data_IF_983047413762
#
_entry.id   IF_983047413762
#
_cell.length_a   1.000
_cell.length_b   1.000
_cell.length_c   1.000
_cell.angle_alpha   90.00
_cell.angle_beta   90.00
_cell.angle_gamma   90.00
#
_symmetry.space_group_name_H-M   'P 1'
#
loop_
_entity.id
_entity.type
_entity.pdbx_description
1 polymer ?
#
# COMPACT_ATOMS: atom_id res chain seq x y z
N UNK A 1 -4.19 37.16 41.81
CA UNK A 1 -3.25 36.35 41.29
C UNK A 1 -3.89 35.55 39.92
N UNK A 2 -3.63 36.56 38.65
CA UNK A 2 -4.04 36.35 37.34
C UNK A 2 -3.24 36.09 36.69
N UNK A 3 -1.64 35.61 37.16
CA UNK A 3 -0.84 35.46 36.23
C UNK A 3 0.21 34.22 36.28
N UNK A 4 -0.23 33.39 37.12
CA UNK A 4 0.08 31.67 37.17
C UNK A 4 -0.55 30.73 36.33
N UNK A 5 -1.61 31.20 35.84
CA UNK A 5 -2.62 30.14 34.82
C UNK A 5 -2.32 29.81 33.54
N UNK A 6 -1.55 30.77 32.60
CA UNK A 6 -0.99 30.97 31.53
C UNK A 6 0.48 29.87 31.26
N UNK A 7 1.21 29.25 32.40
CA UNK A 7 2.30 28.99 31.98
C UNK A 7 1.72 27.13 32.42
N UNK A 8 0.66 26.76 32.63
CA UNK A 8 -0.26 24.92 32.92
C UNK A 8 -0.63 25.15 31.04
N UNK A 9 -1.06 25.74 30.49
CA UNK A 9 -1.31 25.41 29.01
C UNK A 9 -0.36 25.57 28.04
N UNK A 10 0.74 26.40 28.62
CA UNK A 10 1.53 25.58 27.17
C UNK A 10 2.31 24.38 27.33
N UNK A 11 2.11 23.62 28.34
CA UNK A 11 3.40 22.57 28.65
C UNK A 11 2.31 21.59 28.30
N UNK A 12 1.00 21.75 27.92
CA UNK A 12 0.20 20.82 28.00
C UNK A 12 -0.19 20.66 26.17
N UNK A 13 0.00 21.69 26.00
CA UNK A 13 0.22 21.29 24.40
C UNK A 13 1.36 21.01 23.63
N UNK A 14 2.47 20.76 24.82
CA UNK A 14 3.63 20.53 23.73
C UNK A 14 4.08 18.90 23.79
N UNK A 15 2.72 18.10 24.28
CA UNK A 15 3.19 16.69 24.73
C UNK A 15 2.65 15.93 23.49
N UNK A 16 1.50 16.96 22.72
CA UNK A 16 0.67 16.63 21.62
C UNK A 16 1.20 16.25 20.41
N UNK A 17 2.26 16.78 20.00
CA UNK A 17 3.32 16.71 18.88
C UNK A 17 4.60 15.69 18.97
N UNK A 18 4.69 14.94 20.21
CA UNK A 18 5.50 13.56 19.48
C UNK A 18 4.47 12.20 20.00
N UNK A 19 3.76 12.34 19.13
CA UNK A 19 3.84 10.63 17.87
C UNK A 19 3.66 10.80 16.54
N UNK A 20 5.19 10.46 16.34
CA UNK A 20 6.17 10.18 15.07
C UNK A 20 4.74 9.52 14.35
N UNK A 21 4.78 10.03 13.49
CA UNK A 21 3.37 9.22 12.76
C UNK A 21 4.75 8.29 11.80
N UNK A 22 4.14 7.22 12.19
CA UNK A 22 4.20 5.78 11.41
C UNK A 22 4.36 6.26 10.17
N UNK A 23 5.46 5.99 9.49
CA UNK A 23 5.38 6.33 7.79
C UNK A 23 4.51 5.16 7.28
N UNK A 24 3.40 5.47 7.04
CA UNK A 24 2.93 4.97 5.68
C UNK A 24 3.20 6.89 4.78
N UNK A 25 4.11 5.79 4.40
CA UNK A 25 4.58 6.45 2.68
C UNK A 25 3.11 6.24 2.48
N UNK A 26 1.99 7.11 2.35
CA UNK A 26 1.25 7.05 1.26
C UNK A 26 2.14 8.35 0.32
N UNK A 27 2.85 7.35 -0.74
CA UNK A 27 3.15 8.23 -2.10
C UNK A 27 2.11 8.61 -2.40
N UNK A 28 1.32 9.85 -2.15
CA UNK A 28 0.78 10.95 -2.59
C UNK A 28 1.56 11.54 -3.92
N UNK A 29 1.88 10.86 -5.12
CA UNK A 29 2.37 11.35 -6.55
C UNK A 29 1.57 12.95 -6.97
N UNK A 30 2.43 13.77 -6.18
CA UNK A 30 1.67 14.91 -7.05
C UNK A 30 1.77 15.07 -8.49
N UNK A 31 0.91 14.25 -9.06
CA UNK A 31 0.54 14.43 -10.60
C UNK A 31 0.95 15.82 -11.03
N UNK A 32 1.93 16.73 -11.21
CA UNK A 32 1.98 17.61 -12.27
C UNK A 32 1.46 17.71 -13.50
N UNK A 33 0.47 18.59 -13.66
CA UNK A 33 -0.53 17.95 -14.68
C UNK A 33 0.22 19.29 -15.40
N UNK A 34 1.30 18.70 -16.40
CA UNK A 34 1.92 18.82 -17.34
C UNK A 34 0.66 19.16 -19.02
N UNK A 35 -0.11 20.28 -19.26
CA UNK A 35 -0.93 20.34 -19.80
C UNK A 35 -0.04 20.18 -21.47
N UNK A 36 0.06 18.61 -21.77
CA UNK A 36 0.45 18.60 -23.61
C UNK A 36 -0.83 18.16 -24.18
N UNK A 37 -0.96 18.61 -25.49
CA UNK A 37 -2.06 18.27 -26.33
C UNK A 37 -2.13 16.75 -26.48
N UNK A 38 -3.31 15.69 -26.74
CA UNK A 38 -3.88 14.93 -26.61
C UNK A 38 -2.82 14.43 -28.23
N UNK A 39 -2.23 13.20 -27.63
CA UNK A 39 -1.44 12.41 -29.05
C UNK A 39 -2.28 11.54 -29.60
N UNK A 40 -2.88 11.75 -30.60
CA UNK A 40 -3.57 10.88 -31.25
C UNK A 40 -2.90 9.32 -31.39
N UNK A 41 -3.36 8.72 -30.20
CA UNK A 41 -2.84 7.06 -30.32
C UNK A 41 -3.21 6.02 -31.86
N UNK A 42 -2.48 5.59 -32.19
CA UNK A 42 -2.85 4.56 -33.13
C UNK A 42 -3.79 3.67 -32.17
N UNK A 43 -4.83 3.31 -33.00
CA UNK A 43 -5.75 1.86 -32.59
C UNK A 43 -5.37 0.69 -31.82
N UNK A 44 -4.17 0.36 -32.23
CA UNK A 44 -3.62 -0.71 -31.29
C UNK A 44 -3.06 -0.59 -30.07
N UNK A 45 -1.95 1.24 -29.91
CA UNK A 45 -1.50 1.63 -28.55
C UNK A 45 -2.82 2.08 -28.21
N UNK A 46 -3.71 2.70 -28.42
CA UNK A 46 -4.67 2.90 -27.37
C UNK A 46 -5.88 1.85 -26.66
N UNK A 47 -5.43 0.48 -27.55
CA UNK A 47 -5.85 -1.13 -27.20
C UNK A 47 -5.05 -2.05 -25.66
N UNK A 48 -3.69 -1.06 -26.11
CA UNK A 48 -2.93 -1.22 -24.93
C UNK A 48 -2.79 -0.26 -23.61
N UNK A 49 -3.29 1.19 -23.67
CA UNK A 49 -3.11 1.66 -22.56
C UNK A 49 -4.61 1.20 -22.03
N UNK A 50 -5.91 0.90 -22.81
CA UNK A 50 -7.26 0.58 -21.99
C UNK A 50 -6.98 -0.50 -21.19
N UNK A 51 -5.72 -1.66 -21.71
CA UNK A 51 -5.86 -3.01 -20.87
C UNK A 51 -5.04 -2.59 -19.75
N UNK A 52 -4.02 -1.67 -20.06
CA UNK A 52 -3.05 -0.91 -19.16
C UNK A 52 -3.96 -0.79 -17.78
N UNK A 53 -4.59 0.06 -18.18
CA UNK A 53 -5.79 0.86 -17.32
C UNK A 53 -6.56 -0.31 -16.73
N UNK A 54 -7.09 -1.11 -17.45
CA UNK A 54 -8.39 -1.88 -16.81
C UNK A 54 -7.31 -3.32 -15.86
N UNK A 55 -6.34 -3.35 -16.26
CA UNK A 55 -5.23 -4.40 -15.29
C UNK A 55 -4.37 -3.86 -14.41
N UNK A 56 -4.45 -2.33 -14.48
CA UNK A 56 -3.80 -1.78 -12.94
C UNK A 56 -4.89 -1.46 -12.13
N UNK A 57 -6.36 -1.35 -12.92
CA UNK A 57 -6.98 -1.54 -11.82
C UNK A 57 -7.71 -2.69 -10.83
N UNK A 58 -7.48 -3.34 -11.83
CA UNK A 58 -7.59 -4.96 -10.90
C UNK A 58 -6.44 -5.25 -10.39
N UNK A 59 -5.39 -5.27 -10.68
CA UNK A 59 -3.97 -4.92 -10.00
C UNK A 59 -4.45 -4.80 -8.43
N UNK A 60 -4.19 -3.54 -8.42
CA UNK A 60 -4.51 -2.38 -6.85
C UNK A 60 -5.53 -3.57 -6.06
N UNK A 61 -7.16 -3.28 -7.03
CA UNK A 61 -7.80 -4.23 -6.38
C UNK A 61 -7.31 -5.82 -5.68
N UNK A 62 -6.46 -6.30 -6.37
CA UNK A 62 -6.19 -7.75 -6.24
C UNK A 62 -5.05 -7.31 -5.17
N UNK A 63 -4.27 -6.21 -5.21
CA UNK A 63 -2.90 -6.59 -4.35
C UNK A 63 -3.55 -5.95 -2.86
N UNK A 64 -4.53 -5.22 -2.81
CA UNK A 64 -5.29 -4.78 -1.50
C UNK A 64 -5.84 -5.73 -0.81
N UNK A 65 -6.38 -6.69 -1.60
CA UNK A 65 -6.91 -7.84 -1.08
C UNK A 65 -5.91 -8.78 -0.35
N UNK A 66 -4.85 -9.04 -1.64
CA UNK A 66 -3.78 -9.94 -1.05
C UNK A 66 -2.79 -9.31 0.33
N UNK A 67 -2.80 -8.06 0.51
CA UNK A 67 -2.25 -7.66 1.75
C UNK A 67 -3.26 -7.79 2.94
N UNK A 68 -4.49 -7.73 2.28
CA UNK A 68 -5.63 -7.60 3.96
C UNK A 68 -5.40 -9.47 4.54
N UNK A 69 -5.67 -10.21 3.13
CA UNK A 69 -5.24 -12.07 3.56
C UNK A 69 -4.09 -12.04 3.82
N UNK A 70 -3.03 -11.43 3.51
CA UNK A 70 -1.95 -11.91 4.13
C UNK A 70 -1.96 -11.09 5.78
N UNK A 71 -2.26 -10.25 6.02
CA UNK A 71 -2.18 -9.73 7.41
C UNK A 71 -3.05 -10.38 8.38
N UNK A 72 -4.64 -10.34 7.57
CA UNK A 72 -5.22 -11.16 8.65
C UNK A 72 -4.45 -12.92 9.03
N UNK A 73 -3.96 -13.09 8.29
CA UNK A 73 -2.89 -14.40 8.18
C UNK A 73 -2.05 -14.75 9.29
N UNK A 74 -1.05 -13.45 9.32
CA UNK A 74 -0.32 -13.37 10.02
C UNK A 74 -1.11 -13.21 11.85
N UNK A 75 -2.14 -12.22 11.91
CA UNK A 75 -3.00 -11.80 12.90
C UNK A 75 -2.83 -13.21 13.47
N UNK A 76 -3.84 -14.13 12.87
CA UNK A 76 -4.35 -15.57 12.94
C UNK A 76 -2.69 -16.26 13.14
N UNK A 77 -1.96 -16.44 12.85
CA UNK A 77 -0.53 -16.96 13.01
C UNK A 77 -0.01 -17.30 14.40
N UNK A 78 0.09 -15.36 14.92
CA UNK A 78 0.54 -15.11 16.12
C UNK A 78 -0.65 -15.62 17.25
N UNK A 79 -2.04 -15.20 17.14
CA UNK A 79 -2.57 -15.46 18.27
C UNK A 79 -2.63 -17.14 18.31
N UNK A 80 -2.19 -17.66 17.42
CA UNK A 80 -2.30 -19.45 17.56
C UNK A 80 -1.10 -19.67 18.31
N UNK A 81 -0.14 -18.85 17.66
CA UNK A 81 1.00 -19.14 18.49
C UNK A 81 1.14 -18.78 19.77
N UNK A 82 0.98 -17.72 20.54
CA UNK A 82 0.61 -16.92 22.16
C UNK A 82 -0.54 -18.60 22.68
N UNK A 83 -0.92 -19.06 22.08
CA UNK A 83 -1.84 -19.89 22.86
C UNK A 83 -1.26 -20.98 23.01
N UNK A 84 -0.09 -20.93 22.56
CA UNK A 84 0.33 -22.83 22.38
C UNK A 84 -0.33 -23.81 21.45
N UNK A 85 -1.35 -23.21 20.35
CA UNK A 85 -2.16 -23.74 19.00
C UNK A 85 -1.74 -24.55 18.34
N UNK A 86 -0.19 -23.95 18.29
CA UNK A 86 0.40 -24.60 16.52
C UNK A 86 1.24 -25.49 16.61
N UNK A 87 1.39 -26.64 16.48
CA UNK A 87 2.67 -27.39 16.03
C UNK A 87 3.17 -27.30 15.25
N UNK A 88 4.79 -27.62 14.88
CA UNK A 88 5.84 -27.57 13.79
C UNK A 88 5.35 -27.68 12.62
N UNK A 89 4.19 -28.45 12.51
CA UNK A 89 3.71 -28.92 10.55
C UNK A 89 3.04 -27.64 10.40
N UNK A 90 2.37 -27.18 11.80
CA UNK A 90 1.28 -25.78 11.08
C UNK A 90 1.91 -24.78 10.79
N UNK A 91 3.19 -24.31 12.10
CA UNK A 91 3.97 -23.15 11.78
C UNK A 91 4.84 -23.70 10.40
N UNK A 92 5.29 -24.84 9.53
CA UNK A 92 5.54 -24.34 8.44
C UNK A 92 4.51 -24.35 7.17
N UNK A 93 3.89 -24.87 7.30
CA UNK A 93 2.18 -24.68 6.80
C UNK A 93 2.27 -22.92 6.53
N UNK A 94 2.15 -22.23 7.54
CA UNK A 94 1.90 -21.20 7.70
C UNK A 94 3.18 -20.26 6.97
N UNK A 95 4.39 -20.54 7.47
CA UNK A 95 5.49 -20.05 6.95
C UNK A 95 5.56 -19.99 5.02
N UNK A 96 4.88 -21.58 4.72
CA UNK A 96 5.30 -21.63 3.23
C UNK A 96 3.89 -20.41 2.34
N UNK A 97 2.99 -20.50 3.41
CA UNK A 97 1.83 -20.07 2.68
C UNK A 97 2.10 -18.51 2.96
N UNK A 98 3.18 -17.55 3.81
CA UNK A 98 3.63 -16.39 3.79
C UNK A 98 4.61 -16.08 2.80
N UNK A 99 5.13 -16.98 2.72
CA UNK A 99 6.20 -17.03 1.15
C UNK A 99 5.51 -17.11 -0.19
N UNK A 100 4.09 -17.57 -0.41
CA UNK A 100 3.73 -17.63 -1.46
C UNK A 100 2.45 -16.59 -1.19
N UNK A 101 1.92 -16.01 -0.28
CA UNK A 101 1.62 -14.72 -0.25
C UNK A 101 2.35 -13.75 -0.74
N UNK A 102 3.31 -13.40 -0.19
CA UNK A 102 4.92 -12.36 -0.02
C UNK A 102 5.28 -12.23 -2.07
N UNK A 103 5.16 -13.22 -2.64
CA UNK A 103 5.51 -13.71 -3.66
C UNK A 103 4.44 -13.09 -4.68
N UNK A 104 3.36 -13.40 -4.23
CA UNK A 104 1.89 -12.49 -5.05
C UNK A 104 2.10 -11.49 -4.97
N UNK A 105 2.18 -11.02 -3.92
CA UNK A 105 2.26 -9.53 -3.65
C UNK A 105 3.17 -8.57 -4.42
N UNK A 106 4.55 -9.24 -4.19
CA UNK A 106 5.51 -8.93 -5.47
C UNK A 106 5.15 -8.78 -6.93
N UNK A 107 4.55 -9.65 -7.32
CA UNK A 107 4.30 -9.92 -8.85
C UNK A 107 3.55 -9.39 -9.08
N UNK A 108 1.84 -8.81 -8.16
CA UNK A 108 1.25 -7.71 -8.48
C UNK A 108 1.91 -6.29 -8.30
N UNK A 109 2.78 -5.96 -7.45
CA UNK A 109 3.61 -4.65 -7.11
C UNK A 109 4.16 -4.34 -8.78
N UNK A 110 4.81 -5.33 -9.21
CA UNK A 110 5.66 -5.23 -10.53
C UNK A 110 4.90 -4.82 -11.65
N UNK A 111 3.83 -5.90 -11.64
CA UNK A 111 2.61 -4.82 -12.55
C UNK A 111 1.96 -4.04 -12.58
N UNK A 112 1.71 -3.33 -11.69
CA UNK A 112 1.27 -2.11 -11.30
C UNK A 112 2.29 -1.33 -11.45
N UNK A 113 3.61 -1.65 -11.62
CA UNK A 113 4.70 -0.66 -12.08
C UNK A 113 5.14 -0.20 -12.96
N UNK A 114 4.87 -1.83 -13.88
CA UNK A 114 5.00 -2.09 -15.26
C UNK A 114 3.59 -1.02 -16.10
N UNK A 115 2.71 -1.22 -15.87
CA UNK A 115 1.40 -0.51 -16.26
C UNK A 115 1.49 0.47 -15.97
N UNK A 116 2.00 1.64 -14.49
CA UNK A 116 1.75 2.74 -14.48
C UNK A 116 3.56 3.33 -15.45
N UNK A 117 4.08 2.27 -15.44
CA UNK A 117 5.21 3.02 -16.67
C UNK A 117 4.53 2.95 -17.71
N UNK A 118 3.87 2.29 -18.78
CA UNK A 118 3.52 2.55 -19.63
C UNK A 118 2.63 3.48 -19.77
N UNK A 119 1.79 3.57 -18.73
CA UNK A 119 1.14 5.03 -19.10
C UNK A 119 1.57 6.40 -18.98
N UNK A 120 2.66 6.45 -17.92
CA UNK A 120 3.62 7.22 -18.10
C UNK A 120 4.34 7.87 -19.24
N UNK A 121 4.41 6.67 -20.06
CA UNK A 121 5.45 6.76 -20.95
C UNK A 121 4.24 7.40 -22.50
N UNK A 122 2.94 7.29 -22.30
CA UNK A 122 2.16 8.29 -23.56
C UNK A 122 1.30 9.16 -22.60
N UNK A 123 1.57 10.05 -21.50
CA UNK A 123 1.75 10.98 -20.84
C UNK A 123 -0.27 10.92 -20.04
N UNK A 124 -0.52 9.94 -19.85
CA UNK A 124 -1.56 9.71 -19.48
C UNK A 124 -1.94 9.08 -17.90
#
# INVERSE_FOLDING_TARGET
MKKIFILFVVMVASYTYMTDSLTAQATTTTIQQTTQAPQALDEKTQKKVDKAKADLAKDQKNLAKAEESYQKGIEKYEKNKKKGKLSPVDEAKELKAKEKAEKNIAKLKKNIADNEALLKKYNL
#
